data_IF_384150305723
#
_entry.id   IF_384150305723
#
_cell.length_a   1.000
_cell.length_b   1.000
_cell.length_c   1.000
_cell.angle_alpha   90.00
_cell.angle_beta   90.00
_cell.angle_gamma   90.00
#
_symmetry.space_group_name_H-M   'P 1'
#
loop_
_entity.id
_entity.type
_entity.pdbx_description
1 polymer ?
#
# COMPACT_ATOMS: atom_id res chain seq x y z
N UNK A 1 25.47 11.31 1.08
CA UNK A 1 26.15 11.78 1.43
C UNK A 1 27.09 10.81 2.74
N UNK A 2 26.66 10.02 3.74
CA UNK A 2 27.03 9.65 4.52
C UNK A 2 27.69 8.27 3.59
N UNK A 3 26.92 7.59 2.70
CA UNK A 3 27.13 5.97 2.55
C UNK A 3 28.75 6.55 1.26
N UNK A 4 28.63 8.05 1.41
CA UNK A 4 30.20 7.52 0.20
C UNK A 4 31.60 8.31 1.81
N UNK A 5 31.05 8.57 2.61
CA UNK A 5 31.96 9.11 3.76
C UNK A 5 32.56 7.75 4.65
N UNK A 6 31.77 6.79 4.84
CA UNK A 6 31.92 5.78 6.19
C UNK A 6 31.90 4.31 4.63
N UNK A 7 31.51 4.21 3.51
CA UNK A 7 31.46 3.29 2.53
C UNK A 7 29.98 2.44 2.95
N UNK A 8 29.43 2.54 1.59
CA UNK A 8 27.87 2.23 0.84
C UNK A 8 27.82 0.76 2.15
N UNK A 9 28.79 0.22 2.14
CA UNK A 9 28.90 -1.44 3.19
C UNK A 9 28.05 -1.31 4.52
N UNK A 10 28.36 -0.18 4.90
CA UNK A 10 28.52 0.45 6.21
C UNK A 10 27.50 1.19 6.79
N UNK A 11 26.42 1.08 5.76
CA UNK A 11 25.12 1.75 5.76
C UNK A 11 23.81 1.09 5.22
N UNK A 12 23.09 0.47 6.39
CA UNK A 12 21.86 0.06 6.13
C UNK A 12 20.55 0.84 6.49
N UNK A 13 19.25 0.88 5.31
CA UNK A 13 18.43 2.37 6.10
C UNK A 13 17.22 1.13 6.52
N UNK A 14 16.77 1.82 7.38
CA UNK A 14 15.44 1.42 7.66
C UNK A 14 14.08 2.39 7.98
N UNK A 15 12.94 2.14 7.96
CA UNK A 15 12.38 3.03 8.01
C UNK A 15 10.35 2.61 7.71
N UNK A 16 9.61 3.33 8.40
CA UNK A 16 8.31 2.75 8.25
C UNK A 16 7.61 3.56 7.86
N UNK A 17 6.48 3.15 6.92
CA UNK A 17 5.29 4.12 6.23
C UNK A 17 5.69 4.65 4.95
N UNK A 18 5.66 5.70 4.67
CA UNK A 18 6.97 6.89 3.74
C UNK A 18 8.15 6.85 4.67
N UNK A 19 8.40 7.08 5.25
CA UNK A 19 10.16 6.64 6.01
C UNK A 19 10.62 5.02 5.19
N UNK A 20 9.55 4.51 4.69
CA UNK A 20 9.90 2.83 4.07
C UNK A 20 10.07 3.38 2.99
N UNK A 21 9.22 3.61 2.25
CA UNK A 21 9.85 4.18 0.90
C UNK A 21 11.05 5.00 0.80
N UNK A 22 11.30 6.00 1.10
CA UNK A 22 12.17 6.64 1.70
C UNK A 22 13.56 5.35 1.85
N UNK A 23 13.53 4.79 2.63
CA UNK A 23 14.82 3.64 3.00
C UNK A 23 14.74 2.40 1.51
N UNK A 24 14.13 2.63 1.40
CA UNK A 24 13.93 1.81 -0.09
C UNK A 24 14.58 2.59 -1.37
N UNK A 25 14.18 3.86 -1.20
CA UNK A 25 14.54 4.52 -2.22
C UNK A 25 16.28 4.54 -2.00
N UNK A 26 16.86 5.07 -0.82
CA UNK A 26 18.01 5.07 -0.36
C UNK A 26 19.04 4.00 -0.65
N UNK A 27 18.45 2.80 -0.48
CA UNK A 27 18.99 1.25 -0.97
C UNK A 27 19.38 1.63 -2.16
N UNK A 28 18.63 1.22 -3.13
CA UNK A 28 18.25 1.41 -4.49
C UNK A 28 19.71 2.59 -4.95
N UNK A 29 19.72 3.78 -4.19
CA UNK A 29 20.65 4.92 -4.89
C UNK A 29 21.83 4.59 -3.87
N UNK A 30 22.25 3.45 -3.29
CA UNK A 30 23.60 3.44 -2.74
C UNK A 30 23.49 2.00 -3.13
N UNK A 31 22.83 1.15 -3.84
CA UNK A 31 23.34 -0.21 -3.57
C UNK A 31 23.37 -0.92 -2.62
N UNK A 32 22.93 -0.45 -1.53
CA UNK A 32 22.47 -1.25 0.02
C UNK A 32 21.16 -1.76 0.19
N UNK A 33 21.50 -2.05 1.71
CA UNK A 33 20.18 -3.29 2.20
C UNK A 33 19.34 -2.12 3.09
N UNK A 34 18.07 -2.58 3.19
CA UNK A 34 16.74 -2.10 3.56
C UNK A 34 16.25 -2.99 4.10
N UNK A 35 15.82 -2.69 5.33
CA UNK A 35 14.63 -3.27 6.27
C UNK A 35 13.28 -2.26 6.51
N UNK A 36 12.09 -2.71 6.18
CA UNK A 36 10.89 -1.38 5.89
C UNK A 36 9.85 -2.06 6.61
N UNK A 37 9.12 -1.28 7.14
CA UNK A 37 7.95 -1.65 8.05
C UNK A 37 6.89 -1.11 7.30
N UNK A 38 5.62 -1.55 7.00
CA UNK A 38 4.35 -1.30 6.74
C UNK A 38 4.87 -0.38 5.77
N UNK A 39 5.78 -0.18 4.64
CA UNK A 39 6.41 1.20 3.77
C UNK A 39 5.07 1.53 2.84
N UNK A 40 4.94 2.91 2.49
CA UNK A 40 4.53 3.41 1.44
C UNK A 40 5.15 2.66 -0.07
N UNK A 41 5.06 2.45 -1.22
CA UNK A 41 4.97 2.05 -2.76
C UNK A 41 6.19 2.93 -2.87
N UNK A 42 7.09 2.30 -3.63
CA UNK A 42 8.04 3.25 -5.00
C UNK A 42 8.00 2.75 -6.35
N UNK A 43 7.15 3.80 -6.95
CA UNK A 43 6.63 3.68 -8.18
C UNK A 43 8.58 3.43 -8.97
N UNK A 44 7.95 2.90 -10.16
CA UNK A 44 8.65 2.63 -11.37
C UNK A 44 9.56 3.73 -11.46
N UNK A 45 9.16 4.96 -11.95
CA UNK A 45 10.12 5.98 -12.01
C UNK A 45 11.38 6.52 -10.90
N UNK A 46 10.65 6.73 -9.75
CA UNK A 46 11.39 6.91 -8.28
C UNK A 46 12.49 5.58 -8.14
N UNK A 47 12.14 4.25 -8.20
CA UNK A 47 13.07 3.14 -8.69
C UNK A 47 14.21 3.61 -10.33
N UNK A 48 13.87 4.22 -11.05
CA UNK A 48 14.53 4.07 -11.92
C UNK A 48 16.10 5.40 -11.67
N UNK A 49 15.04 6.59 -11.22
CA UNK A 49 15.66 7.67 -10.73
C UNK A 49 16.65 7.03 -9.42
N UNK A 50 16.70 6.31 -8.67
CA UNK A 50 17.43 6.24 -7.71
C UNK A 50 18.52 4.96 -8.08
N UNK A 51 18.13 4.24 -8.73
CA UNK A 51 19.21 2.95 -9.48
C UNK A 51 20.29 4.31 -10.36
N UNK A 52 19.72 5.28 -11.21
CA UNK A 52 20.24 6.33 -11.70
C UNK A 52 21.72 6.76 -11.09
N UNK A 53 21.29 7.40 -9.74
CA UNK A 53 22.08 8.40 -8.63
C UNK A 53 22.72 7.20 -8.13
N UNK A 54 22.74 5.80 -8.21
CA UNK A 54 23.62 5.18 -7.67
C UNK A 54 24.87 4.61 -8.73
N UNK A 55 24.50 4.82 -9.93
CA UNK A 55 25.46 4.75 -11.13
C UNK A 55 26.53 6.17 -10.79
N UNK A 56 25.38 7.11 -11.01
CA UNK A 56 26.43 8.69 -10.73
C UNK A 56 27.54 8.81 -9.11
N UNK A 57 27.04 7.98 -8.15
CA UNK A 57 28.13 8.25 -7.34
C UNK A 57 29.09 6.72 -7.13
N UNK A 58 28.31 5.96 -7.56
CA UNK A 58 29.24 4.65 -7.31
C UNK A 58 29.63 3.78 -8.28
N UNK A 59 29.13 4.26 -9.38
CA UNK A 59 29.51 2.95 -10.69
C UNK A 59 28.31 2.16 -11.08
N UNK A 60 28.31 1.81 -12.13
CA UNK A 60 27.33 0.56 -12.54
C UNK A 60 27.20 -0.60 -11.51
N UNK A 61 28.60 -1.14 -11.40
CA UNK A 61 28.68 -2.37 -10.63
C UNK A 61 27.99 -2.51 -8.97
N UNK A 62 27.56 -0.73 -8.60
CA UNK A 62 27.34 -0.89 -7.01
C UNK A 62 25.81 -1.10 -6.98
N UNK A 63 24.89 -0.73 -8.23
CA UNK A 63 23.75 -0.95 -8.71
C UNK A 63 23.00 -2.44 -7.27
N UNK A 64 22.24 -2.09 -6.67
CA UNK A 64 21.34 -2.90 -6.16
C UNK A 64 20.71 -4.34 -7.05
N UNK A 65 20.37 -5.28 -6.36
CA UNK A 65 19.63 -6.70 -7.32
C UNK A 65 18.46 -6.43 -7.62
N UNK A 66 18.18 -6.45 -8.89
CA UNK A 66 16.71 -5.89 -9.78
C UNK A 66 15.48 -7.08 -9.26
N UNK A 67 15.73 -7.82 -8.52
CA UNK A 67 15.04 -8.69 -7.66
C UNK A 67 14.27 -8.12 -6.47
N UNK A 68 15.34 -6.97 -5.94
CA UNK A 68 14.49 -6.41 -4.89
C UNK A 68 15.41 -7.01 -3.96
N UNK A 69 16.20 -8.02 -3.49
CA UNK A 69 16.65 -8.92 -2.48
C UNK A 69 17.23 -8.02 -1.01
N UNK A 70 17.96 -6.91 -2.02
CA UNK A 70 18.78 -6.08 -1.07
C UNK A 70 17.52 -5.53 0.12
N UNK A 71 16.15 -5.61 0.06
CA UNK A 71 15.42 -4.92 1.07
C UNK A 71 14.14 -5.59 1.00
N UNK A 72 13.99 -5.66 2.50
CA UNK A 72 13.14 -6.81 3.29
C UNK A 72 11.76 -5.91 4.12
N UNK A 73 10.71 -6.32 3.08
CA UNK A 73 9.77 -5.11 3.81
C UNK A 73 8.65 -6.37 4.19
N UNK A 74 8.53 -5.51 5.65
CA UNK A 74 7.99 -6.49 6.51
C UNK A 74 6.51 -5.41 6.57
N UNK A 75 5.01 -6.11 6.12
CA UNK A 75 4.13 -5.78 6.33
C UNK A 75 2.80 -6.48 7.30
N UNK A 76 2.55 -5.75 8.05
CA UNK A 76 1.20 -6.02 9.32
C UNK A 76 0.33 -7.01 7.98
N UNK A 77 -0.57 -7.92 8.36
CA UNK A 77 -1.55 -8.44 7.44
C UNK A 77 -2.85 -7.87 7.60
N UNK A 78 -3.10 -7.11 8.56
CA UNK A 78 -4.04 -6.03 8.63
C UNK A 78 -3.75 -4.61 8.33
N UNK A 79 -2.76 -4.22 7.73
CA UNK A 79 -1.95 -2.91 7.59
C UNK A 79 -2.89 -2.02 6.27
N UNK A 80 -3.85 -1.32 6.33
CA UNK A 80 -5.00 -0.80 5.37
C UNK A 80 -3.66 -0.28 3.85
N UNK A 81 -2.26 0.50 4.32
CA UNK A 81 -1.78 0.84 2.74
C UNK A 81 -1.40 0.11 2.40
N UNK A 82 -0.34 -1.10 2.99
CA UNK A 82 -0.25 -2.34 2.34
C UNK A 82 -1.19 -2.80 1.43
N UNK A 83 -2.35 -3.29 2.33
CA UNK A 83 -3.79 -3.88 1.89
C UNK A 83 -3.83 -3.62 0.76
N UNK A 84 -3.95 -1.80 0.41
CA UNK A 84 -4.34 -1.28 -1.02
C UNK A 84 -3.51 -1.29 -1.76
N UNK A 85 -1.69 -1.46 -1.58
CA UNK A 85 -1.12 -1.30 -2.61
C UNK A 85 -0.96 -2.76 -3.54
N UNK A 86 -0.82 -3.53 -2.29
CA UNK A 86 -1.16 -5.32 -3.20
C UNK A 86 -2.51 -5.53 -3.69
N UNK A 87 -3.48 -5.19 -3.21
CA UNK A 87 -4.85 -5.57 -3.86
C UNK A 87 -5.06 -4.84 -5.56
N UNK A 88 -4.34 -3.51 -6.03
CA UNK A 88 -4.30 -2.03 -6.76
C UNK A 88 -4.16 -3.40 -8.49
N UNK A 89 -4.92 -3.76 -9.04
CA UNK A 89 -4.38 -4.17 -10.06
C UNK A 89 -3.64 -2.79 -10.90
N UNK A 90 -2.39 -3.05 -11.64
CA UNK A 90 -1.84 -1.82 -12.33
C UNK A 90 -2.87 -1.73 -13.10
N UNK A 91 -3.78 -0.20 -13.03
CA UNK A 91 -3.64 0.67 -13.57
C UNK A 91 -3.41 0.98 -15.10
N UNK A 92 -3.19 0.41 -15.99
CA UNK A 92 -3.19 1.30 -17.42
C UNK A 92 -1.62 1.99 -17.98
N UNK A 93 -1.09 1.68 -16.87
CA UNK A 93 0.71 2.36 -16.94
C UNK A 93 1.92 2.35 -16.29
N UNK A 94 3.08 2.29 -16.48
CA UNK A 94 3.98 1.68 -16.08
C UNK A 94 3.72 2.29 -14.49
N UNK A 95 3.93 3.40 -14.01
CA UNK A 95 3.03 3.72 -12.46
C UNK A 95 1.58 3.55 -12.43
N UNK A 96 1.82 2.48 -11.31
CA UNK A 96 0.93 2.36 -10.71
C UNK A 96 0.08 3.45 -9.74
N UNK A 97 -1.31 3.66 -10.00
CA UNK A 97 -1.27 5.02 -8.66
C UNK A 97 -1.11 4.79 -7.56
N UNK A 98 -1.12 3.77 -6.76
CA UNK A 98 -0.22 2.75 -5.48
C UNK A 98 0.62 2.34 -5.72
N UNK A 99 2.04 2.77 -5.96
CA UNK A 99 3.44 1.36 -6.07
C UNK A 99 3.07 0.29 -5.11
N UNK A 100 3.30 -0.71 -5.08
CA UNK A 100 3.92 -1.43 -4.05
C UNK A 100 4.89 -1.29 -3.13
N UNK A 101 5.43 -1.25 -1.59
CA UNK A 101 6.42 -1.60 -0.98
C UNK A 101 7.36 -2.26 -1.86
N UNK A 102 8.68 -1.54 -2.31
CA UNK A 102 9.65 -2.22 -2.87
C UNK A 102 10.11 -3.00 -1.62
N UNK A 103 10.90 -4.40 -2.36
CA UNK A 103 11.43 -5.34 -2.54
C UNK A 103 10.73 -7.15 -1.71
N UNK A 104 11.53 -7.87 -1.27
CA UNK A 104 11.01 -9.29 -0.64
C UNK A 104 9.80 -8.83 0.80
N UNK A 105 9.28 -9.52 0.27
CA UNK A 105 7.45 -9.51 1.16
C UNK A 105 7.43 -10.02 2.14
N UNK A 106 7.67 -9.75 3.50
CA UNK A 106 7.12 -10.33 4.55
C UNK A 106 6.15 -10.07 5.09
N UNK A 107 5.42 -11.33 5.52
CA UNK A 107 3.80 -10.72 5.83
C UNK A 107 3.72 -11.10 7.44
N UNK A 108 3.57 -10.57 8.38
CA UNK A 108 3.11 -10.31 9.84
C UNK A 108 2.00 -10.57 10.53
N UNK A 109 2.01 -11.99 10.71
CA UNK A 109 0.77 -12.21 11.13
C UNK A 109 0.26 -11.89 12.60
N UNK A 110 -0.70 -11.92 12.97
CA UNK A 110 -1.37 -11.56 14.36
C UNK A 110 -0.83 -12.63 15.54
N UNK A 111 -0.62 -12.26 16.79
CA UNK A 111 0.08 -13.41 17.84
C UNK A 111 -1.14 -13.15 18.75
N UNK A 112 -1.16 -14.07 19.91
CA UNK A 112 -1.79 -14.13 20.84
C UNK A 112 -1.97 -12.62 21.68
N UNK A 113 -0.81 -11.74 21.49
CA UNK A 113 -0.64 -10.65 22.13
C UNK A 113 -0.52 -9.27 21.53
N UNK A 114 -1.09 -9.44 20.41
CA UNK A 114 -1.87 -8.27 19.51
C UNK A 114 -2.92 -7.72 19.93
N UNK A 115 -2.99 -6.66 20.07
CA UNK A 115 -4.31 -5.82 20.28
C UNK A 115 -5.21 -6.09 19.42
N UNK A 116 -7.01 -6.03 19.40
CA UNK A 116 -7.30 -5.87 18.43
C UNK A 116 -7.93 -4.33 18.44
N UNK A 117 -7.88 -3.72 17.24
CA UNK A 117 -8.75 -2.41 17.07
C UNK A 117 -9.66 -2.06 16.08
N UNK A 118 -10.85 -1.59 16.70
CA UNK A 118 -11.99 -0.98 15.91
C UNK A 118 -11.24 -0.45 14.75
N UNK A 119 -10.28 0.27 15.05
CA UNK A 119 -10.06 1.48 13.78
C UNK A 119 -8.97 0.61 13.10
N UNK A 120 -9.56 0.71 11.46
CA UNK A 120 -8.62 -0.11 10.33
C UNK A 120 -7.01 0.61 10.25
N UNK A 121 -7.17 1.51 10.76
CA UNK A 121 -5.80 2.68 10.22
C UNK A 121 -4.94 2.85 11.83
N UNK A 122 -5.38 2.20 12.90
CA UNK A 122 -4.27 1.34 14.14
C UNK A 122 -3.35 0.54 13.20
N UNK A 123 -3.49 -0.52 12.28
CA UNK A 123 -2.96 -1.28 12.27
C UNK A 123 -1.79 -1.27 11.30
N UNK A 124 -1.53 0.00 11.12
CA UNK A 124 -0.67 1.01 10.21
C UNK A 124 0.43 1.12 10.82
N UNK A 125 0.35 1.38 12.52
CA UNK A 125 1.10 1.74 13.40
C UNK A 125 2.12 0.53 13.97
N UNK A 126 3.46 1.07 14.64
CA UNK A 126 4.76 0.10 14.60
C UNK A 126 4.17 -0.94 15.62
N UNK A 127 3.05 -0.54 16.59
CA UNK A 127 3.21 -1.29 17.92
C UNK A 127 2.64 -2.69 17.19
N UNK A 128 1.49 -3.04 16.50
CA UNK A 128 1.43 -3.95 15.66
C UNK A 128 2.30 -4.99 15.55
N UNK A 129 3.32 -4.61 14.84
CA UNK A 129 4.46 -5.30 14.40
C UNK A 129 5.46 -5.66 15.41
N UNK A 130 5.48 -5.32 16.28
CA UNK A 130 6.47 -5.44 17.68
C UNK A 130 6.69 -6.69 18.14
N UNK A 131 4.97 -6.94 18.60
CA UNK A 131 4.87 -8.14 19.37
C UNK A 131 5.02 -9.40 18.96
N UNK A 132 4.64 -9.58 17.45
CA UNK A 132 5.22 -10.81 16.60
C UNK A 132 5.92 -10.60 16.53
N UNK A 133 7.33 -9.69 15.70
CA UNK A 133 8.43 -9.28 15.58
C UNK A 133 9.22 -10.53 16.67
N UNK A 134 9.20 -9.54 17.45
CA UNK A 134 9.62 -9.88 19.19
C UNK A 134 9.48 -11.08 19.18
N UNK A 135 8.24 -11.58 19.14
CA UNK A 135 7.66 -13.36 19.46
C UNK A 135 8.57 -14.05 18.73
N UNK A 136 8.58 -13.52 17.23
CA UNK A 136 9.94 -14.31 16.04
C UNK A 136 10.95 -14.46 17.10
N UNK A 137 11.82 -13.11 17.19
CA UNK A 137 12.99 -13.11 17.63
C UNK A 137 13.58 -14.40 18.71
N UNK A 138 12.81 -13.89 19.81
CA UNK A 138 12.30 -15.03 21.35
C UNK A 138 12.38 -16.49 20.81
N UNK A 139 11.45 -16.68 20.35
CA UNK A 139 10.90 -18.11 19.70
C UNK A 139 11.21 -18.41 17.90
N UNK A 140 12.25 -18.71 17.32
CA UNK A 140 12.55 -18.92 16.03
C UNK A 140 11.59 -20.06 15.55
N UNK A 141 10.94 -20.58 16.35
CA UNK A 141 10.31 -22.08 16.01
C UNK A 141 8.82 -21.23 16.19
N UNK A 142 8.21 -20.19 16.65
CA UNK A 142 6.99 -19.71 16.45
C UNK A 142 6.51 -18.70 15.06
N UNK A 143 6.08 -19.19 14.28
CA UNK A 143 6.11 -18.81 12.96
C UNK A 143 4.55 -17.80 12.79
N UNK A 144 5.23 -16.92 13.58
CA UNK A 144 4.34 -15.60 13.35
C UNK A 144 4.60 -14.57 11.84
N UNK A 145 5.71 -14.97 11.27
CA UNK A 145 5.96 -14.23 9.72
C UNK A 145 5.67 -15.49 8.80
N UNK A 146 5.03 -15.37 7.73
CA UNK A 146 5.03 -16.41 6.71
C UNK A 146 5.48 -15.47 5.24
N UNK A 147 5.95 -16.43 4.88
CA UNK A 147 6.72 -16.19 3.32
C UNK A 147 5.75 -16.12 2.25
N UNK A 148 5.11 -15.67 1.52
CA UNK A 148 3.93 -15.89 0.55
C UNK A 148 4.21 -17.29 -0.28
N UNK A 149 3.71 -17.96 0.17
CA UNK A 149 3.77 -19.07 -0.99
C UNK A 149 4.26 -20.73 -0.07
N UNK A 150 4.15 -20.97 1.74
CA UNK A 150 4.81 -22.45 1.95
C UNK A 150 3.59 -22.92 1.95
N UNK A 151 2.73 -24.22 1.70
CA UNK A 151 1.89 -24.63 1.95
C UNK A 151 2.22 -25.92 3.14
N UNK A 152 1.63 -25.50 4.17
CA UNK A 152 1.50 -27.05 5.48
C UNK A 152 0.55 -27.63 5.19
N UNK A 153 0.62 -28.73 5.70
CA UNK A 153 0.36 -30.10 5.54
C UNK A 153 -1.01 -30.99 6.62
N UNK A 154 -1.03 -29.62 7.41
CA UNK A 154 -2.10 -30.22 8.95
C UNK A 154 -3.67 -29.52 8.13
N UNK A 155 -4.52 -30.07 8.68
CA UNK A 155 -6.12 -29.52 8.77
C UNK A 155 -6.23 -28.54 9.63
N UNK A 156 -5.51 -28.25 10.58
CA UNK A 156 -5.87 -26.77 11.06
C UNK A 156 -5.08 -25.87 10.03
N UNK A 157 -4.00 -26.10 9.60
CA UNK A 157 -2.96 -25.36 8.30
C UNK A 157 -3.73 -25.26 7.62
N UNK A 158 -4.64 -26.01 6.66
CA UNK A 158 -5.40 -25.66 5.63
C UNK A 158 -6.89 -24.76 6.12
N UNK A 159 -7.24 -24.92 7.25
CA UNK A 159 -7.84 -23.65 7.81
C UNK A 159 -8.30 -22.42 7.63
N UNK A 160 -6.83 -22.72 8.36
CA UNK A 160 -6.27 -20.99 8.29
C UNK A 160 -5.64 -20.46 6.91
N UNK A 161 -5.03 -21.12 6.51
CA UNK A 161 -4.95 -20.95 4.70
C UNK A 161 -6.29 -20.02 4.15
N UNK A 162 -7.50 -21.12 3.96
CA UNK A 162 -8.22 -20.58 3.54
C UNK A 162 -8.89 -19.20 4.27
N UNK A 163 -8.68 -19.26 5.82
CA UNK A 163 -9.62 -18.14 6.14
C UNK A 163 -8.86 -16.93 5.73
N UNK A 164 -7.26 -17.06 5.54
CA UNK A 164 -6.24 -15.87 4.76
C UNK A 164 -6.54 -15.72 3.41
N UNK A 165 -6.39 -16.75 2.88
CA UNK A 165 -7.46 -16.53 1.13
C UNK A 165 -8.58 -15.86 0.93
N UNK A 166 -9.32 -16.39 2.11
CA UNK A 166 -11.01 -15.42 2.05
C UNK A 166 -10.96 -14.18 2.74
N UNK A 167 -10.31 -14.04 3.31
CA UNK A 167 -9.27 -12.37 3.74
C UNK A 167 -8.79 -11.30 2.76
N UNK A 168 -7.95 -12.18 2.16
CA UNK A 168 -7.55 -11.45 1.10
C UNK A 168 -8.38 -11.56 -0.41
N UNK A 169 -8.93 -11.96 -0.64
CA UNK A 169 -9.94 -11.66 -1.40
C UNK A 169 -11.18 -10.73 -1.03
N UNK A 170 -11.58 -10.76 0.21
CA UNK A 170 -12.70 -9.88 0.85
C UNK A 170 -11.27 -8.30 0.78
N UNK A 171 -10.79 -8.13 0.95
CA UNK A 171 -9.94 -6.96 0.91
C UNK A 171 -10.00 -6.77 -0.23
N UNK A 172 -9.23 -7.27 -1.14
CA UNK A 172 -8.88 -7.38 -2.78
C UNK A 172 -10.60 -6.43 -3.29
N UNK A 173 -11.69 -7.32 -2.91
CA UNK A 173 -12.86 -7.14 -4.07
C UNK A 173 -13.18 -5.74 -2.95
N UNK A 174 -13.02 -5.17 -2.36
CA UNK A 174 -13.30 -4.14 -1.40
C UNK A 174 -12.61 -2.76 -1.93
N UNK A 175 -10.92 -3.22 -2.16
CA UNK A 175 -10.20 -2.34 -2.66
C UNK A 175 -10.73 -2.03 -4.25
N UNK A 176 -10.82 -3.07 -5.10
CA UNK A 176 -10.87 -2.73 -6.05
C UNK A 176 -12.74 -1.98 -6.33
N UNK A 177 -14.11 -2.44 -5.98
CA UNK A 177 -15.30 -1.41 -5.78
C UNK A 177 -14.38 0.10 -4.92
N UNK A 178 -13.59 0.40 -4.27
CA UNK A 178 -12.71 1.33 -3.28
C UNK A 178 -12.50 1.87 -5.01
N UNK A 179 -11.21 1.33 -5.74
CA UNK A 179 -10.86 2.12 -6.88
C UNK A 179 -11.79 2.29 -7.39
N UNK A 180 -12.97 1.76 -8.16
CA UNK A 180 -13.92 2.34 -8.86
C UNK A 180 -14.86 3.44 -8.69
N UNK A 181 -14.30 3.26 -7.19
CA UNK A 181 -15.40 4.55 -6.93
C UNK A 181 -14.95 6.04 -6.94
N UNK A 182 -13.55 5.98 -6.55
CA UNK A 182 -12.77 7.15 -6.95
C UNK A 182 -12.15 7.21 -8.30
N UNK A 183 -12.10 6.33 -9.10
CA UNK A 183 -11.85 6.37 -10.69
C UNK A 183 -13.20 6.87 -11.01
N UNK A 184 -14.61 6.76 -10.67
CA UNK A 184 -15.75 7.50 -11.25
C UNK A 184 -16.23 8.94 -10.51
N UNK A 185 -15.29 9.27 -9.15
CA UNK A 185 -15.39 10.66 -8.85
C UNK A 185 -14.79 11.17 -9.41
N UNK A 186 -13.28 10.74 -9.97
CA UNK A 186 -12.28 11.80 -10.89
C UNK A 186 -13.23 11.97 -12.11
N UNK A 187 -13.54 10.98 -12.76
CA UNK A 187 -14.05 10.86 -13.90
C UNK A 187 -15.40 12.10 -14.07
N UNK A 188 -16.06 12.18 -13.41
CA UNK A 188 -17.40 12.82 -13.39
C UNK A 188 -16.65 14.26 -13.03
N UNK A 189 -15.97 14.27 -12.12
CA UNK A 189 -15.24 15.88 -11.96
C UNK A 189 -14.37 16.61 -12.98
N UNK A 190 -13.31 15.25 -14.03
CA UNK A 190 -12.87 15.88 -15.06
C UNK A 190 -14.31 16.79 -15.90
N UNK A 191 -15.03 15.63 -16.48
CA UNK A 191 -16.44 16.31 -17.08
C UNK A 191 -17.26 17.46 -16.66
N UNK A 192 -17.70 17.68 -15.44
CA UNK A 192 -17.98 18.84 -14.67
C UNK A 192 -17.18 19.82 -14.91
N UNK A 193 -15.86 20.28 -14.90
CA UNK A 193 -14.64 20.93 -15.40
C UNK A 193 -14.93 21.29 -16.80
N UNK A 194 -14.79 20.75 -17.67
CA UNK A 194 -15.00 20.69 -19.15
C UNK A 194 -16.08 20.88 -19.75
N UNK A 195 -17.21 20.83 -19.08
CA UNK A 195 -18.82 21.01 -19.62
C UNK A 195 -18.88 22.61 -18.68
N UNK A 196 -18.37 23.05 -17.57
CA UNK A 196 -18.62 24.04 -17.08
C UNK A 196 -17.43 25.10 -17.85
N UNK A 197 -16.62 24.67 -18.18
CA UNK A 197 -15.54 25.26 -19.16
C UNK A 197 -16.37 25.82 -20.40
N UNK A 198 -16.93 25.08 -21.26
CA UNK A 198 -17.32 25.16 -22.26
C UNK A 198 -18.27 26.08 -22.45
N UNK A 199 -19.42 25.75 -21.00
CA UNK A 199 -20.79 26.98 -20.93
C UNK A 199 -19.86 28.22 -20.55
N UNK A 200 -19.07 28.49 -19.75
CA UNK A 200 -18.19 29.49 -19.52
C UNK A 200 -17.70 30.33 -20.58
N UNK A 201 -16.74 29.60 -21.41
CA UNK A 201 -16.56 30.10 -22.92
C UNK A 201 -17.61 30.75 -23.73
N UNK A 202 -18.18 29.61 -23.91
CA UNK A 202 -19.80 30.47 -24.46
C UNK A 202 -20.47 31.82 -23.95
N UNK A 203 -20.35 31.83 -22.85
CA UNK A 203 -21.25 32.98 -21.87
C UNK A 203 -20.39 34.25 -22.05
N UNK A 204 -18.81 34.01 -22.41
CA UNK A 204 -18.15 35.00 -22.77
C UNK A 204 -17.65 35.85 -24.21
N UNK A 205 -18.11 34.80 -24.73
CA UNK A 205 -18.33 35.20 -26.13
C UNK A 205 -19.54 35.76 -26.25
N UNK A 206 -20.51 35.84 -25.65
CA UNK A 206 -21.63 36.36 -25.91
C UNK A 206 -21.90 38.10 -24.99
N UNK A 207 -20.44 38.16 -24.47
CA UNK A 207 -20.43 39.39 -23.48
C UNK A 207 -21.06 39.38 -21.64
N UNK A 208 -21.42 38.07 -21.23
CA UNK A 208 -21.51 37.57 -20.13
C UNK A 208 -20.75 37.42 -19.53
N UNK A 209 -19.63 38.49 -19.08
CA UNK A 209 -18.39 37.99 -18.29
C UNK A 209 -18.60 37.63 -16.81
N UNK A 210 -19.88 38.25 -16.07
CA UNK A 210 -20.36 37.43 -14.95
C UNK A 210 -20.44 36.10 -15.17
N UNK A 211 -21.81 35.72 -16.11
CA UNK A 211 -21.56 34.77 -16.31
C UNK A 211 -20.72 33.47 -16.63
N UNK A 212 -19.64 33.58 -17.05
CA UNK A 212 -18.71 33.26 -17.35
C UNK A 212 -17.73 32.83 -15.72
N UNK A 213 -17.65 33.64 -15.48
CA UNK A 213 -17.31 33.66 -13.72
C UNK A 213 -18.10 32.56 -12.96
N UNK A 214 -19.77 32.72 -12.88
CA UNK A 214 -20.15 31.91 -12.07
C UNK A 214 -20.03 30.67 -12.86
N UNK A 215 -20.20 30.13 -14.18
CA UNK A 215 -20.00 28.88 -14.69
C UNK A 215 -18.94 28.27 -14.37
N UNK A 216 -17.88 29.13 -14.35
CA UNK A 216 -16.68 28.26 -13.75
C UNK A 216 -16.22 27.94 -12.34
N UNK A 217 -16.92 28.37 -11.82
CA UNK A 217 -17.13 28.26 -10.02
C UNK A 217 -18.25 27.20 -10.12
N UNK A 218 -19.33 27.47 -10.47
CA UNK A 218 -20.09 26.14 -10.03
C UNK A 218 -19.46 24.75 -11.05
N UNK A 219 -18.74 24.84 -11.79
CA UNK A 219 -18.02 23.53 -12.00
C UNK A 219 -16.98 22.90 -11.26
N UNK A 220 -16.46 24.30 -10.66
CA UNK A 220 -15.13 23.85 -9.83
C UNK A 220 -15.98 23.30 -8.54
N UNK A 221 -16.94 23.60 -8.03
CA UNK A 221 -17.55 23.45 -6.64
C UNK A 221 -17.85 21.95 -7.14
N UNK A 222 -18.63 21.47 -8.15
CA UNK A 222 -19.50 20.23 -8.69
C UNK A 222 -18.29 18.95 -8.67
N UNK A 223 -16.92 19.31 -9.52
CA UNK A 223 -15.86 19.26 -9.23
C UNK A 223 -15.36 18.63 -8.39
N UNK A 224 -15.86 19.20 -6.88
CA UNK A 224 -14.69 19.15 -5.96
C UNK A 224 -15.61 17.93 -5.08
N UNK A 225 -17.10 18.42 -5.21
CA UNK A 225 -18.20 16.81 -4.95
C UNK A 225 -17.86 16.15 -5.31
N UNK A 226 -17.82 15.80 -6.55
CA UNK A 226 -17.63 14.41 -7.24
C UNK A 226 -16.43 13.38 -6.80
N UNK A 227 -15.13 14.23 -6.66
CA UNK A 227 -13.95 13.91 -6.38
C UNK A 227 -13.50 13.33 -4.60
N UNK A 228 -14.52 14.06 -4.31
CA UNK A 228 -14.63 13.74 -2.49
C UNK A 228 -15.77 12.91 -2.21
N UNK A 229 -16.82 13.14 -3.04
CA UNK A 229 -17.67 12.05 -3.02
C UNK A 229 -16.87 10.44 -3.33
N UNK A 230 -16.17 10.45 -4.87
CA UNK A 230 -15.97 9.62 -5.02
C UNK A 230 -14.65 8.49 -4.22
N UNK A 231 -13.75 9.53 -3.27
CA UNK A 231 -13.07 9.01 -2.29
C UNK A 231 -13.46 8.73 -1.41
N UNK A 232 -14.77 9.50 -0.82
CA UNK A 232 -15.09 8.70 0.34
C UNK A 232 -16.02 7.33 0.55
N UNK A 233 -16.32 7.51 -0.61
CA UNK A 233 -17.25 6.59 -1.16
C UNK A 233 -15.93 5.15 -1.04
N UNK A 234 -15.02 5.36 -2.01
CA UNK A 234 -14.14 4.34 -1.85
C UNK A 234 -13.44 4.16 -1.19
N UNK A 235 -13.21 4.78 0.21
CA UNK A 235 -12.57 4.81 1.54
C UNK A 235 -13.52 4.02 1.97
N UNK A 236 -14.73 3.58 2.54
CA UNK A 236 -15.79 3.14 2.61
C UNK A 236 -15.64 1.18 2.19
N UNK A 237 -15.46 1.23 0.57
CA UNK A 237 -15.65 -0.03 0.51
C UNK A 237 -14.38 -0.60 0.52
N UNK A 238 -13.35 -0.01 0.80
CA UNK A 238 -11.78 -0.82 0.98
C UNK A 238 -11.82 -0.76 2.24
N UNK A 239 -12.16 0.00 3.31
CA UNK A 239 -12.56 -0.15 4.82
C UNK A 239 -13.56 -1.37 4.99
N UNK A 240 -14.41 -1.58 4.65
CA UNK A 240 -15.57 -2.51 4.31
C UNK A 240 -15.49 -3.86 3.70
N UNK A 241 -14.18 -4.36 2.92
CA UNK A 241 -13.28 -5.01 2.47
C UNK A 241 -12.21 -5.64 3.51
N UNK A 242 -11.85 -4.71 4.41
CA UNK A 242 -10.50 -5.22 5.40
C UNK A 242 -11.24 -5.38 6.32
N UNK A 243 -12.54 -5.16 7.08
CA UNK A 243 -13.30 -5.83 8.06
C UNK A 243 -13.49 -7.50 7.92
N UNK A 244 -14.25 -7.25 6.73
CA UNK A 244 -14.75 -8.71 6.15
C UNK A 244 -13.60 -9.86 6.06
N UNK A 245 -12.30 -9.10 5.43
CA UNK A 245 -11.49 -10.06 5.21
C UNK A 245 -10.75 -9.86 6.84
N UNK A 246 -10.62 -9.26 7.73
CA UNK A 246 -10.30 -9.67 9.37
C UNK A 246 -11.05 -10.66 9.63
N UNK A 247 -12.44 -10.58 9.77
CA UNK A 247 -13.41 -11.40 10.05
C UNK A 247 -13.18 -13.02 9.73
N UNK A 248 -12.55 -13.14 8.08
CA UNK A 248 -12.76 -14.34 7.50
C UNK A 248 -11.39 -15.00 8.11
N UNK A 249 -10.40 -14.14 8.24
CA UNK A 249 -8.89 -14.62 8.90
C UNK A 249 -9.45 -15.33 10.60
N UNK A 250 -10.20 -14.19 10.96
CA UNK A 250 -10.15 -14.98 12.80
C UNK A 250 -10.70 -15.76 12.44
N UNK A 251 -12.11 -16.32 11.45
CA UNK A 251 -12.73 -17.78 11.15
C UNK A 251 -11.75 -18.84 11.45
N UNK A 252 -11.12 -18.23 10.30
CA UNK A 252 -10.28 -19.49 10.04
C UNK A 252 -9.27 -20.11 11.00
N UNK A 253 -8.20 -19.08 11.46
CA UNK A 253 -8.04 -18.84 12.59
C UNK A 253 -8.87 -20.16 14.03
N UNK A 254 -10.00 -19.57 14.03
CA UNK A 254 -10.92 -20.22 15.23
C UNK A 254 -11.02 -21.94 15.12
N UNK A 255 -11.26 -22.15 13.74
CA UNK A 255 -11.37 -23.57 12.90
C UNK A 255 -9.98 -24.42 12.87
N UNK A 256 -9.16 -23.46 12.61
CA UNK A 256 -7.80 -24.04 12.94
C UNK A 256 -7.49 -24.73 14.48
N UNK A 257 -7.81 -24.23 15.22
CA UNK A 257 -7.68 -24.12 16.86
C UNK A 257 -9.15 -25.45 17.14
N UNK A 258 -10.23 -25.48 16.58
CA UNK A 258 -10.65 -26.90 16.82
C UNK A 258 -10.44 -27.76 16.10
N UNK A 259 -9.26 -27.70 15.00
CA UNK A 259 -9.14 -29.22 14.60
C UNK A 259 -7.56 -29.69 14.62
N UNK A 260 -7.15 -28.91 16.07
CA UNK A 260 -6.18 -29.41 17.11
C UNK A 260 -6.55 -30.44 18.09
N UNK A 261 -7.80 -30.41 17.93
CA UNK A 261 -8.18 -31.70 18.91
C UNK A 261 -8.54 -32.75 18.37
#
# INVERSE_FOLDING_TARGET
KLARAVGRENVDFTGHSLGGELASAAALATGGNAVTFNAAGLSDTSQALARGKCIDNFGYDAQAPKDGSNVKAYSFVLDPLNGVQDSTPRFGGPDAIMPRAYGERHVVFMNSDTKFSANPLDYHHMEYLYGPLDAQYENPKANHIAAFGTPTASVGAAYLQQGVDNGIAAATNGFEKGGAEVTSGVNNATQHLADSSARADQAWNRGDYAGSVTERAAGAAQATGDFVGGVAKGTGEAVGGMIQGGAEILHGMARAGYGIK
#
